data_IF_719512708102
#
_entry.id   IF_719512708102
#
_cell.length_a   1.000
_cell.length_b   1.000
_cell.length_c   1.000
_cell.angle_alpha   90.00
_cell.angle_beta   90.00
_cell.angle_gamma   90.00
#
_symmetry.space_group_name_H-M   'P 1'
#
loop_
_entity.id
_entity.type
_entity.pdbx_description
1 polymer ?
#
# COMPACT_ATOMS: atom_id res chain seq x y z
N UNK A 1 1.86 6.36 12.21
CA UNK A 1 1.35 7.70 11.81
C UNK A 1 -0.02 7.24 12.87
N UNK A 2 -0.65 8.37 13.46
CA UNK A 2 -1.76 7.78 13.89
C UNK A 2 -2.80 7.44 13.44
N UNK A 3 -3.29 5.90 14.46
CA UNK A 3 -4.73 5.82 13.38
C UNK A 3 -5.87 6.11 13.75
N UNK A 4 -6.40 7.09 12.73
CA UNK A 4 -7.67 7.80 12.95
C UNK A 4 -8.69 6.82 12.05
N UNK A 5 -10.27 6.86 12.80
CA UNK A 5 -11.16 5.60 12.07
C UNK A 5 -11.24 6.21 10.53
N UNK A 6 -10.75 7.14 10.12
CA UNK A 6 -11.18 7.65 8.64
C UNK A 6 -10.15 7.22 7.95
N UNK A 7 -8.48 6.88 8.83
CA UNK A 7 -7.48 6.72 7.69
C UNK A 7 -8.02 4.49 7.64
N UNK A 8 -8.64 4.71 8.70
CA UNK A 8 -8.88 3.20 9.04
C UNK A 8 -9.76 2.98 7.77
N UNK A 9 -10.54 3.18 7.61
CA UNK A 9 -11.57 3.34 6.15
C UNK A 9 -10.81 3.41 5.33
N UNK A 10 -10.06 4.06 5.01
CA UNK A 10 -9.02 4.72 3.58
C UNK A 10 -8.42 3.73 3.52
N UNK A 11 -7.71 3.18 4.32
CA UNK A 11 -6.76 2.18 3.61
C UNK A 11 -7.36 0.91 3.45
N UNK A 12 -8.61 0.21 3.90
CA UNK A 12 -9.29 -0.88 4.06
C UNK A 12 -10.10 -0.62 2.38
N UNK A 13 -10.29 0.75 2.31
CA UNK A 13 -10.34 0.82 0.56
C UNK A 13 -9.62 0.77 0.11
N UNK A 14 -8.01 1.34 0.42
CA UNK A 14 -7.13 0.97 -0.93
C UNK A 14 -6.68 -0.21 -0.62
N UNK A 15 -7.07 -1.37 0.07
CA UNK A 15 -6.23 -2.69 0.12
C UNK A 15 -7.77 -3.52 -0.34
N UNK A 16 -9.01 -2.71 -1.16
CA UNK A 16 -10.12 -3.90 -1.38
C UNK A 16 -10.64 -4.59 -0.23
N UNK A 17 -10.56 -4.05 1.02
CA UNK A 17 -10.98 -4.80 2.09
C UNK A 17 -12.05 -4.55 3.20
N UNK A 18 -13.20 -4.09 2.29
CA UNK A 18 -14.46 -3.85 3.10
C UNK A 18 -15.03 -3.96 4.01
N UNK A 19 -15.54 -4.18 5.00
CA UNK A 19 -16.43 -4.92 5.59
C UNK A 19 -17.64 -5.01 5.02
N UNK A 20 -18.44 -5.82 4.86
CA UNK A 20 -19.76 -5.78 4.61
C UNK A 20 -20.70 -5.04 5.01
N UNK A 21 -21.91 -4.55 4.74
CA UNK A 21 -22.65 -3.82 5.08
C UNK A 21 -23.97 -5.05 6.15
N UNK A 22 -23.43 -4.94 7.26
CA UNK A 22 -24.06 -5.85 8.66
C UNK A 22 -23.19 -7.54 8.61
N UNK A 23 -22.08 -7.36 8.17
CA UNK A 23 -20.82 -8.13 8.44
C UNK A 23 -19.47 -7.18 9.85
N UNK A 24 -19.07 -8.27 9.97
CA UNK A 24 -18.04 -8.30 11.03
C UNK A 24 -16.54 -8.37 10.22
N UNK A 25 -15.55 -7.95 11.36
CA UNK A 25 -14.22 -7.83 10.84
C UNK A 25 -13.65 -9.26 10.33
N UNK A 26 -14.67 -10.24 10.56
CA UNK A 26 -14.04 -11.63 9.59
C UNK A 26 -14.79 -11.82 8.31
N UNK A 27 -15.38 -10.74 7.96
CA UNK A 27 -15.43 -10.83 6.74
C UNK A 27 -14.53 -10.03 5.62
N UNK A 28 -13.57 -9.73 6.57
CA UNK A 28 -12.17 -8.85 6.11
C UNK A 28 -11.44 -9.68 5.85
N UNK A 29 -10.61 -9.46 5.05
CA UNK A 29 -9.07 -10.04 5.00
C UNK A 29 -7.95 -9.46 6.32
N UNK A 30 -7.93 -8.90 6.99
CA UNK A 30 -7.68 -7.55 7.83
C UNK A 30 -8.26 -7.76 9.15
N UNK A 31 -8.61 -7.83 10.23
CA UNK A 31 -8.47 -7.11 11.36
C UNK A 31 -8.30 -5.52 11.61
N UNK A 32 -9.10 -4.97 12.54
CA UNK A 32 -8.83 -3.53 12.77
C UNK A 32 -7.97 -3.51 13.72
N UNK A 33 -7.36 -4.41 14.20
CA UNK A 33 -6.25 -4.51 14.95
C UNK A 33 -4.77 -4.25 14.04
N UNK A 34 -4.92 -5.04 12.74
CA UNK A 34 -4.06 -5.60 11.99
C UNK A 34 -3.71 -3.76 11.10
N UNK A 35 -5.26 -3.41 10.37
CA UNK A 35 -5.50 -1.81 9.87
C UNK A 35 -5.00 -0.99 10.58
N UNK A 36 -4.62 -1.05 11.86
CA UNK A 36 -4.14 -0.18 13.08
C UNK A 36 -2.99 -0.30 12.98
N UNK A 37 -2.30 -1.14 13.07
CA UNK A 37 -0.96 -1.79 13.08
C UNK A 37 -0.23 -1.69 11.99
N UNK A 38 -0.89 -1.75 11.20
CA UNK A 38 -0.29 -1.19 9.16
C UNK A 38 0.07 0.33 9.48
N UNK A 39 -1.11 1.33 9.80
CA UNK A 39 -0.72 2.85 10.11
C UNK A 39 -0.23 3.07 10.97
N UNK A 40 0.39 2.59 11.95
CA UNK A 40 0.92 3.20 13.33
C UNK A 40 2.31 2.79 12.36
N UNK A 41 2.55 1.72 12.54
CA UNK A 41 4.19 1.61 11.60
C UNK A 41 4.35 2.59 10.17
N UNK A 42 3.42 2.32 9.58
CA UNK A 42 3.42 3.14 8.39
C UNK A 42 4.17 4.69 8.52
N UNK A 43 4.97 5.23 7.68
CA UNK A 43 5.18 6.48 7.47
C UNK A 43 3.95 7.18 6.95
N UNK A 44 3.52 6.72 5.86
CA UNK A 44 2.34 7.21 4.89
C UNK A 44 1.75 6.19 5.13
N UNK A 45 0.18 6.70 4.22
CA UNK A 45 -0.86 5.70 4.11
C UNK A 45 -0.29 4.95 2.99
N UNK A 46 -0.15 5.41 2.04
CA UNK A 46 0.27 4.46 0.48
C UNK A 46 1.61 3.45 1.16
N UNK A 47 2.54 3.66 2.38
CA UNK A 47 3.07 3.20 2.49
C UNK A 47 2.45 2.03 3.36
N UNK A 48 1.43 1.88 4.23
CA UNK A 48 0.88 1.19 4.83
C UNK A 48 -0.40 0.12 4.30
N UNK A 49 -0.32 0.96 3.02
CA UNK A 49 -1.48 0.13 1.15
C UNK A 49 -0.28 -0.98 0.80
N UNK A 50 0.85 -0.43 0.53
CA UNK A 50 2.00 -1.71 -0.12
C UNK A 50 2.08 -3.06 0.81
N UNK A 51 2.45 -2.45 2.36
CA UNK A 51 2.86 -3.48 3.02
C UNK A 51 1.55 -4.34 2.95
N UNK A 52 0.34 -3.90 3.02
CA UNK A 52 -1.39 -5.04 3.16
C UNK A 52 -1.05 -5.48 1.72
N UNK A 53 -0.79 -5.15 0.84
CA UNK A 53 -1.08 -5.63 -0.53
C UNK A 53 -0.31 -6.74 -0.58
N UNK A 54 1.39 -6.44 0.16
CA UNK A 54 2.61 -7.58 0.02
C UNK A 54 1.85 -8.89 1.05
N UNK A 55 0.99 -8.39 1.97
CA UNK A 55 0.65 -9.84 3.11
C UNK A 55 -0.59 -10.11 1.85
N UNK A 56 -0.84 -9.38 1.79
CA UNK A 56 -2.20 -10.60 0.45
C UNK A 56 -1.81 -11.35 -0.48
N UNK A 57 -0.85 -10.54 -1.18
CA UNK A 57 0.05 -12.05 -1.83
C UNK A 57 0.77 -12.61 -1.27
N UNK A 58 1.79 -12.77 0.28
CA UNK A 58 1.77 -13.44 0.79
C UNK A 58 0.74 -14.97 1.34
N UNK A 59 -0.34 -14.32 1.51
CA UNK A 59 -1.60 -14.89 1.98
C UNK A 59 -1.47 -16.10 0.57
N UNK A 60 -1.94 -15.33 -0.55
CA UNK A 60 -2.37 -15.97 -2.19
C UNK A 60 -0.90 -17.18 -2.29
N UNK A 61 -0.04 -16.71 -1.94
CA UNK A 61 1.24 -18.07 -2.19
C UNK A 61 1.06 -18.76 -1.53
N UNK A 62 0.38 -18.76 -0.06
CA UNK A 62 0.31 -20.29 0.87
C UNK A 62 -0.88 -20.88 0.40
N UNK A 63 -1.56 -20.32 -0.57
CA UNK A 63 -2.75 -21.38 -1.12
C UNK A 63 -2.86 -21.61 -2.45
N UNK A 64 -1.94 -21.19 -3.40
CA UNK A 64 -1.21 -21.34 -4.54
C UNK A 64 -0.28 -22.75 -4.58
N UNK A 65 0.41 -22.42 -3.31
CA UNK A 65 1.16 -23.81 -3.08
C UNK A 65 0.85 -25.05 -1.93
N UNK A 66 -0.60 -24.94 -1.72
CA UNK A 66 -1.36 -25.97 -0.86
C UNK A 66 -2.27 -26.66 -2.01
N UNK A 67 -2.77 -25.49 -2.91
CA UNK A 67 -3.69 -26.16 -4.35
C UNK A 67 -2.88 -26.97 -5.43
N UNK A 68 -1.47 -26.71 -5.49
CA UNK A 68 -0.32 -27.31 -6.41
C UNK A 68 -0.18 -28.64 -5.99
N UNK A 69 -0.58 -29.17 -5.05
CA UNK A 69 -0.77 -30.46 -4.47
C UNK A 69 -2.14 -31.41 -5.26
N UNK A 70 -2.79 -30.73 -5.17
CA UNK A 70 -4.15 -30.78 -5.04
C UNK A 70 -5.42 -30.25 -6.81
N UNK A 71 -5.35 -31.23 -7.72
CA UNK A 71 -5.47 -31.84 -8.87
C UNK A 71 -6.66 -30.26 -9.59
N UNK A 72 -7.14 -29.30 -9.65
CA UNK A 72 -7.77 -28.19 -10.02
C UNK A 72 -6.89 -27.14 -10.67
N UNK A 73 -6.73 -26.96 -12.19
CA UNK A 73 -6.38 -25.81 -12.99
C UNK A 73 -6.43 -24.86 -13.22
N UNK A 74 -7.90 -24.80 -13.44
CA UNK A 74 -8.36 -23.48 -13.33
C UNK A 74 -8.78 -22.49 -12.55
N UNK A 75 -8.33 -23.24 -11.16
CA UNK A 75 -8.57 -22.50 -9.83
C UNK A 75 -7.38 -21.64 -9.28
N UNK A 76 -6.29 -22.56 -9.90
CA UNK A 76 -5.14 -22.21 -9.56
C UNK A 76 -4.30 -21.01 -10.76
N UNK A 77 -5.21 -20.75 -11.95
CA UNK A 77 -4.50 -20.27 -12.45
C UNK A 77 -5.65 -18.60 -12.07
N UNK A 78 -6.57 -18.30 -11.40
CA UNK A 78 -7.64 -16.88 -11.02
C UNK A 78 -6.35 -17.30 -9.76
N UNK A 79 -5.90 -18.10 -8.92
CA UNK A 79 -5.13 -17.49 -7.86
C UNK A 79 -4.04 -16.85 -8.24
N UNK A 80 -3.24 -17.42 -9.07
CA UNK A 80 -2.09 -16.37 -9.42
C UNK A 80 -2.32 -15.60 -10.26
N UNK A 81 -3.53 -15.20 -10.90
CA UNK A 81 -3.97 -14.42 -11.38
C UNK A 81 -4.44 -12.73 -10.58
N UNK A 82 -4.89 -13.11 -8.89
CA UNK A 82 -4.97 -12.59 -7.97
C UNK A 82 -3.67 -12.13 -7.46
N UNK A 83 -2.50 -12.92 -7.03
CA UNK A 83 -1.03 -12.89 -7.04
C UNK A 83 -0.24 -11.64 -7.07
N UNK A 84 -0.36 -11.93 -8.72
CA UNK A 84 0.19 -11.11 -9.33
C UNK A 84 -0.34 -9.36 -9.47
N UNK A 85 -1.84 -9.44 -8.85
CA UNK A 85 -2.54 -8.29 -9.17
C UNK A 85 -2.26 -7.50 -7.62
N UNK A 86 -2.08 -8.63 -6.64
CA UNK A 86 -1.78 -7.89 -5.20
C UNK A 86 -0.04 -7.58 -5.36
N UNK A 87 0.60 -8.15 -5.54
CA UNK A 87 1.92 -7.54 -6.37
C UNK A 87 2.32 -6.46 -7.09
N UNK A 88 1.43 -6.48 -8.27
CA UNK A 88 1.67 -5.11 -8.93
C UNK A 88 0.76 -3.91 -7.92
N UNK A 89 -0.17 -3.71 -7.28
CA UNK A 89 -0.80 -3.12 -5.90
C UNK A 89 0.08 -2.39 -5.43
N UNK A 90 0.86 -3.59 -4.69
CA UNK A 90 2.06 -3.25 -3.72
C UNK A 90 3.15 -2.32 -3.74
N UNK A 91 3.52 -2.46 -5.79
CA UNK A 91 4.44 -2.24 -6.08
C UNK A 91 4.12 -0.44 -6.43
N UNK A 92 3.23 -0.34 -7.17
CA UNK A 92 2.47 0.75 -7.29
C UNK A 92 2.04 2.25 -5.69
N UNK A 93 1.62 1.37 -4.93
CA UNK A 93 1.69 2.13 -3.96
C UNK A 93 3.22 2.31 -3.17
N UNK A 94 4.22 1.84 -3.49
CA UNK A 94 5.43 1.64 -3.07
C UNK A 94 5.82 2.97 -3.55
N UNK A 95 5.96 2.92 -4.65
CA UNK A 95 6.25 3.76 -5.56
C UNK A 95 5.83 5.66 -5.25
N UNK A 96 3.85 5.28 -4.61
CA UNK A 96 3.61 6.96 -4.52
C UNK A 96 4.06 6.70 -2.73
N UNK A 97 4.51 6.49 -2.08
CA UNK A 97 4.89 6.37 -0.77
C UNK A 97 6.14 7.44 -1.29
N UNK A 98 7.12 6.41 -2.38
CA UNK A 98 8.60 7.15 -2.22
C UNK A 98 8.38 8.25 -3.05
N UNK A 99 7.60 8.86 -3.72
CA UNK A 99 7.39 10.10 -4.23
C UNK A 99 7.13 11.21 -3.10
N UNK A 100 5.84 10.62 -2.38
CA UNK A 100 5.76 11.53 -1.58
C UNK A 100 6.48 11.45 -0.10
N UNK A 101 7.31 11.31 -0.17
CA UNK A 101 8.38 11.18 0.54
C UNK A 101 9.41 12.39 0.40
N UNK A 102 9.90 12.06 -0.96
CA UNK A 102 10.60 12.82 -1.62
C UNK A 102 10.44 14.39 -1.97
N UNK A 103 8.92 14.41 -2.76
CA UNK A 103 7.95 15.62 -2.09
C UNK A 103 8.31 16.44 -1.07
N UNK A 104 7.96 16.07 0.63
CA UNK A 104 8.09 16.05 1.58
C UNK A 104 9.75 16.98 1.71
N UNK A 105 10.63 15.75 1.46
CA UNK A 105 12.14 16.13 1.74
C UNK A 105 12.50 17.54 0.28
N UNK A 106 12.59 17.30 -0.29
CA UNK A 106 12.66 18.59 -1.72
C UNK A 106 11.88 19.48 -1.13
N UNK A 107 10.94 19.56 -1.04
CA UNK A 107 10.14 21.02 -0.56
C UNK A 107 10.63 21.95 0.94
N UNK A 108 11.65 21.33 1.47
CA UNK A 108 12.44 21.81 2.27
C UNK A 108 14.28 22.45 1.27
N UNK A 109 14.14 22.22 0.04
CA UNK A 109 15.11 22.37 -0.46
C UNK A 109 15.36 23.17 -1.73
N UNK A 110 13.64 23.68 -2.17
CA UNK A 110 13.23 24.91 -3.23
C UNK A 110 13.27 26.35 -2.21
N UNK A 111 14.51 26.49 -1.12
CA UNK A 111 14.65 27.45 -1.71
C UNK A 111 15.32 27.99 -2.10
N UNK A 112 14.89 28.41 -3.95
CA UNK A 112 15.42 29.49 -4.82
C UNK A 112 16.46 30.17 -4.56
N UNK A 113 17.79 29.42 -4.90
CA UNK A 113 19.26 30.75 -4.62
C UNK A 113 19.30 31.22 -5.95
N UNK A 114 18.35 31.89 -6.32
CA UNK A 114 18.68 32.73 -7.81
C UNK A 114 19.93 33.50 -7.34
N UNK A 115 21.58 33.40 -8.12
CA UNK A 115 22.68 33.74 -8.20
C UNK A 115 22.48 34.85 -8.75
N UNK A 116 21.80 35.98 -8.91
CA UNK A 116 21.84 37.23 -9.89
C UNK A 116 23.45 37.36 -9.94
N UNK A 117 24.06 37.34 -10.77
CA UNK A 117 25.07 37.75 -11.50
C UNK A 117 25.25 39.53 -11.22
N UNK A 118 25.76 40.28 -10.75
CA UNK A 118 25.58 41.46 -10.88
C UNK A 118 26.70 41.79 -12.22
N UNK A 119 26.10 42.37 -12.94
CA UNK A 119 27.17 42.86 -14.53
C UNK A 119 27.94 44.06 -13.60
N UNK A 120 29.00 44.30 -14.22
CA UNK A 120 30.15 45.35 -14.25
C UNK A 120 30.10 46.18 -15.03
N UNK A 121 29.75 47.45 -15.01
CA UNK A 121 29.44 48.27 -15.44
C UNK A 121 30.63 48.63 -15.89
N UNK A 122 31.70 49.26 -16.79
CA UNK A 122 32.95 50.00 -17.17
C UNK A 122 32.83 51.60 -16.73
#
# INVERSE_FOLDING_TARGET
>A
MKATVELQERLRLMLNDRIPKGGSEEDATFSNAEIVNLLEEATTIYKGAAVGWTLKAALLQGDIESYGVGQEKYDLTSLKDQYEHALAMAKQYSVLALEQEETATGSRRSGRMLKVKRPRVL
#
